data_IF_769738319454
#
_entry.id   IF_769738319454
#
_cell.length_a   1.000
_cell.length_b   1.000
_cell.length_c   1.000
_cell.angle_alpha   90.00
_cell.angle_beta   90.00
_cell.angle_gamma   90.00
#
_symmetry.space_group_name_H-M   'P 1'
#
loop_
_entity.id
_entity.type
_entity.pdbx_description
1 polymer ?
#
# COMPACT_ATOMS: atom_id res chain seq x y z
N UNK A 1 20.58 3.76 27.66
CA UNK A 1 19.34 3.87 26.21
C UNK A 1 19.71 3.30 24.81
N UNK A 2 18.94 2.21 24.80
CA UNK A 2 19.33 1.50 23.65
C UNK A 2 19.33 2.18 22.23
N UNK A 3 20.26 2.24 21.44
CA UNK A 3 20.32 2.70 20.40
C UNK A 3 19.07 2.40 19.43
N UNK A 4 18.37 3.42 18.90
CA UNK A 4 17.09 3.12 17.89
C UNK A 4 18.33 2.58 16.31
N UNK A 5 16.98 1.32 16.00
CA UNK A 5 17.84 0.49 14.68
C UNK A 5 17.99 1.74 13.36
N UNK A 6 17.49 2.31 13.32
CA UNK A 6 17.41 3.29 12.04
C UNK A 6 17.69 4.53 12.65
N UNK A 7 18.66 4.72 13.58
CA UNK A 7 18.94 6.33 14.08
C UNK A 7 20.14 6.64 13.32
N UNK A 8 19.84 8.04 12.88
CA UNK A 8 20.30 8.97 11.85
C UNK A 8 20.38 8.42 10.35
N UNK A 9 19.25 7.86 10.02
CA UNK A 9 18.74 7.51 8.64
C UNK A 9 17.89 8.49 8.19
N UNK A 10 18.16 8.72 7.03
CA UNK A 10 17.03 10.33 6.74
C UNK A 10 16.07 10.03 5.53
N UNK A 11 15.11 9.90 5.27
CA UNK A 11 13.87 9.07 4.71
C UNK A 11 12.80 10.55 4.16
N UNK A 12 13.17 10.34 2.55
CA UNK A 12 12.43 11.57 2.43
C UNK A 12 10.70 10.53 1.92
N UNK A 13 9.73 11.40 2.18
CA UNK A 13 8.36 10.33 1.91
C UNK A 13 7.55 11.60 0.84
N UNK A 14 7.19 10.50 0.05
CA UNK A 14 6.34 11.07 -1.41
C UNK A 14 5.07 10.16 -1.38
N UNK A 15 3.86 10.70 -0.38
CA UNK A 15 2.75 10.06 -0.06
C UNK A 15 1.56 10.74 -0.23
N UNK A 16 0.46 9.44 -0.24
CA UNK A 16 -0.56 9.94 -0.76
C UNK A 16 -1.45 8.52 -0.04
N UNK A 17 -2.50 8.73 1.16
CA UNK A 17 -3.40 7.64 1.78
C UNK A 17 -2.43 6.40 2.73
N UNK A 18 -2.58 5.71 1.98
CA UNK A 18 -2.02 4.13 3.70
C UNK A 18 -0.50 3.40 3.69
N UNK A 19 -0.47 2.96 2.42
CA UNK A 19 0.60 2.60 2.12
C UNK A 19 1.48 2.62 2.51
N UNK A 20 2.36 4.03 1.69
CA UNK A 20 3.49 4.76 1.99
C UNK A 20 3.60 5.59 3.32
N UNK A 21 2.51 5.96 3.97
CA UNK A 21 2.52 6.79 5.37
C UNK A 21 2.46 5.42 6.21
N UNK A 22 1.93 4.38 6.28
CA UNK A 22 2.66 3.14 7.46
C UNK A 22 4.13 3.37 7.06
N UNK A 23 4.43 3.10 5.83
CA UNK A 23 5.86 2.78 5.78
C UNK A 23 6.80 3.48 6.76
N UNK A 24 6.44 4.74 5.94
CA UNK A 24 7.21 5.82 7.40
C UNK A 24 7.13 6.00 8.18
N UNK A 25 5.74 6.08 8.74
CA UNK A 25 5.70 5.92 10.08
C UNK A 25 6.36 4.79 10.78
N UNK A 26 6.71 3.66 10.41
CA UNK A 26 7.43 2.78 11.24
C UNK A 26 8.73 2.58 11.19
N UNK A 27 9.25 3.41 9.89
CA UNK A 27 10.81 3.68 9.58
C UNK A 27 10.99 5.10 10.78
N UNK A 28 9.94 5.78 11.01
CA UNK A 28 10.16 6.92 12.08
C UNK A 28 10.39 5.50 13.41
N UNK A 29 8.90 5.23 14.07
CA UNK A 29 9.21 4.25 15.05
C UNK A 29 10.74 3.69 15.64
N UNK A 30 11.28 3.29 14.54
CA UNK A 30 12.64 2.85 14.51
C UNK A 30 13.52 4.13 14.44
N UNK A 31 13.55 5.29 14.55
CA UNK A 31 13.93 5.49 14.91
C UNK A 31 14.94 7.03 13.21
N UNK A 32 14.69 6.34 12.80
CA UNK A 32 14.54 7.41 11.26
C UNK A 32 13.71 8.46 11.25
N UNK A 33 15.27 9.94 10.85
CA UNK A 33 14.19 11.15 10.44
C UNK A 33 13.42 11.12 9.02
N UNK A 34 12.19 10.99 9.29
CA UNK A 34 11.31 11.04 8.04
C UNK A 34 10.59 12.14 7.88
N UNK A 35 10.72 12.55 6.67
CA UNK A 35 10.42 14.04 5.86
C UNK A 35 9.09 13.45 4.79
N UNK A 36 8.04 14.23 4.80
CA UNK A 36 6.94 13.92 4.11
C UNK A 36 6.75 15.43 3.50
N UNK A 37 6.95 14.96 2.10
CA UNK A 37 6.67 16.23 0.83
C UNK A 37 5.13 15.96 0.67
N UNK A 38 4.90 17.14 1.02
CA UNK A 38 3.10 17.56 0.55
C UNK A 38 3.17 18.87 -0.27
N UNK A 39 1.77 18.31 -1.42
CA UNK A 39 1.52 19.16 -2.51
C UNK A 39 0.79 20.85 -1.53
N UNK A 40 0.86 21.87 -1.95
CA UNK A 40 0.69 23.07 -1.57
C UNK A 40 -1.20 22.72 -1.30
N UNK A 41 -1.30 23.23 0.36
CA UNK A 41 -2.81 23.10 0.99
C UNK A 41 -3.00 21.50 1.45
N UNK A 42 -1.99 20.42 1.27
CA UNK A 42 -1.57 19.23 2.42
C UNK A 42 -2.35 17.78 1.28
N UNK A 43 -1.72 17.09 1.35
CA UNK A 43 -2.28 15.72 1.06
C UNK A 43 -3.53 15.05 0.82
N UNK A 44 -4.77 14.43 0.67
CA UNK A 44 -5.74 14.22 -0.04
C UNK A 44 -6.30 13.35 1.54
N UNK A 45 -5.40 12.83 2.18
CA UNK A 45 -5.49 11.89 3.24
C UNK A 45 -5.44 12.94 4.36
N UNK A 46 -5.76 13.98 4.59
CA UNK A 46 -5.81 15.04 5.52
C UNK A 46 -6.89 15.14 5.99
N UNK A 47 -8.01 14.77 4.82
CA UNK A 47 -9.13 14.85 5.45
C UNK A 47 -10.19 13.59 4.95
N UNK A 48 -9.22 12.60 4.91
CA UNK A 48 -9.90 11.00 4.90
C UNK A 48 -10.49 10.75 6.18
N UNK A 49 -11.90 10.25 5.84
CA UNK A 49 -12.56 9.98 7.02
C UNK A 49 -12.01 8.33 7.87
N UNK A 50 -12.67 8.34 8.97
CA UNK A 50 -13.00 8.91 9.71
C UNK A 50 -12.14 10.40 10.45
N UNK A 51 -13.20 11.29 10.35
CA UNK A 51 -12.74 12.89 11.06
C UNK A 51 -12.96 12.82 12.08
N UNK A 52 -12.42 13.89 13.26
CA UNK A 52 -12.34 13.99 14.53
C UNK A 52 -13.94 15.04 14.52
N UNK A 53 -14.49 15.81 15.19
CA UNK A 53 -15.41 17.13 15.46
C UNK A 53 -14.54 17.91 15.12
N UNK A 54 -13.36 18.93 15.53
CA UNK A 54 -12.71 19.22 14.67
C UNK A 54 -12.26 18.95 13.24
N UNK A 55 -12.48 18.33 12.40
CA UNK A 55 -12.22 18.13 10.88
C UNK A 55 -11.12 17.54 10.69
N UNK A 56 -9.96 16.75 11.98
CA UNK A 56 -8.72 16.41 11.51
C UNK A 56 -8.79 15.04 11.18
N UNK A 57 -8.35 14.51 9.99
CA UNK A 57 -8.38 12.92 10.15
C UNK A 57 -7.61 12.20 10.85
N UNK A 58 -8.63 11.08 11.52
CA UNK A 58 -7.93 10.32 12.28
C UNK A 58 -6.76 9.49 11.61
N UNK A 59 -7.01 9.02 10.16
CA UNK A 59 -5.90 8.13 9.63
C UNK A 59 -4.50 9.16 9.24
N UNK A 60 -5.08 10.76 9.08
CA UNK A 60 -3.80 11.44 8.74
C UNK A 60 -2.74 11.65 10.16
N UNK A 61 -3.85 11.77 11.38
CA UNK A 61 -3.15 11.79 12.98
C UNK A 61 -1.75 10.61 13.32
N UNK A 62 -3.02 9.22 12.91
CA UNK A 62 -2.95 8.06 13.22
C UNK A 62 -1.13 7.75 12.18
N UNK A 63 -1.17 7.82 11.07
CA UNK A 63 -0.44 7.57 10.21
C UNK A 63 1.55 8.11 10.13
N UNK A 64 1.16 9.47 10.88
CA UNK A 64 2.15 10.52 11.01
C UNK A 64 2.64 10.60 11.75
N UNK A 65 2.71 10.16 12.88
CA UNK A 65 3.19 10.65 14.24
C UNK A 65 4.70 10.33 14.02
N UNK A 66 5.16 11.04 15.03
CA UNK A 66 6.89 11.38 14.70
C UNK A 66 7.80 11.78 13.53
N UNK A 67 7.01 12.09 12.26
CA UNK A 67 7.37 12.56 11.39
C UNK A 67 7.66 14.05 11.11
N UNK A 68 8.33 15.00 10.12
CA UNK A 68 8.18 16.07 9.54
C UNK A 68 7.73 16.15 8.16
N UNK A 69 7.04 17.37 8.13
CA UNK A 69 6.55 17.70 6.87
C UNK A 69 7.11 18.84 5.92
N UNK A 70 6.84 18.81 4.91
CA UNK A 70 7.32 20.05 3.95
C UNK A 70 6.50 20.31 3.14
N UNK A 71 5.62 21.50 2.54
CA UNK A 71 4.61 21.81 1.43
C UNK A 71 6.00 22.37 0.34
N UNK A 72 5.25 21.46 -1.14
CA UNK A 72 6.16 21.44 -2.42
C UNK A 72 5.22 21.31 -3.09
N UNK A 73 5.44 22.38 -4.14
CA UNK A 73 4.51 22.40 -5.43
C UNK A 73 5.45 21.56 -6.30
N UNK A 74 4.69 20.50 -6.76
CA UNK A 74 5.28 19.40 -7.49
C UNK A 74 5.45 19.69 -9.33
N UNK A 75 3.83 20.55 -9.19
CA UNK A 75 3.62 21.17 -10.58
C UNK A 75 5.08 22.80 -11.29
N UNK A 76 5.36 22.63 -10.38
CA UNK A 76 6.57 23.60 -10.72
C UNK A 76 7.65 22.96 -10.96
N UNK A 77 8.51 23.29 -11.66
CA UNK A 77 9.98 23.47 -12.50
C UNK A 77 11.10 23.34 -10.86
N UNK A 78 10.48 24.77 -10.18
CA UNK A 78 11.49 24.41 -8.71
C UNK A 78 11.07 23.75 -7.72
N UNK A 79 9.70 23.30 -7.70
CA UNK A 79 9.55 22.50 -7.03
C UNK A 79 10.28 21.06 -7.24
N UNK A 80 9.74 20.32 -8.36
CA UNK A 80 10.69 19.20 -8.52
C UNK A 80 12.17 19.60 -8.13
N UNK A 81 12.63 20.19 -8.92
CA UNK A 81 14.37 20.36 -8.29
C UNK A 81 14.47 20.29 -6.84
N UNK A 82 13.69 20.98 -6.19
CA UNK A 82 13.50 20.70 -4.62
C UNK A 82 13.45 19.82 -3.72
N UNK A 83 13.21 18.80 -4.64
CA UNK A 83 12.29 17.27 -3.90
C UNK A 83 13.30 16.41 -4.81
N UNK A 84 14.09 16.40 -5.84
CA UNK A 84 15.08 15.63 -6.62
C UNK A 84 16.54 16.09 -5.54
N UNK A 85 17.20 17.62 -5.07
CA UNK A 85 17.75 17.67 -4.31
C UNK A 85 17.56 17.00 -2.80
N UNK A 86 16.55 16.88 -2.51
CA UNK A 86 16.29 16.50 -0.87
C UNK A 86 15.95 14.91 -1.13
N UNK A 87 15.78 14.50 -1.79
CA UNK A 87 15.67 12.98 -2.17
C UNK A 87 17.06 12.56 -2.79
N UNK A 88 18.41 13.49 -3.15
CA UNK A 88 19.84 13.42 -3.13
C UNK A 88 20.43 13.26 -2.13
N UNK A 89 19.58 13.95 -0.88
CA UNK A 89 20.45 14.05 0.57
C UNK A 89 19.52 12.74 1.27
N UNK A 90 18.34 12.10 0.99
CA UNK A 90 18.55 11.01 1.80
C UNK A 90 19.04 9.93 1.66
N UNK A 91 18.93 9.02 2.43
CA UNK A 91 19.49 7.49 2.11
C UNK A 91 18.31 6.36 1.67
N UNK A 92 16.93 7.42 1.74
CA UNK A 92 15.69 5.94 1.74
C UNK A 92 14.62 6.84 1.19
N UNK A 93 14.01 7.07 0.06
CA UNK A 93 13.00 7.90 -0.75
C UNK A 93 11.96 6.14 -0.83
N UNK A 94 10.81 6.64 -0.24
CA UNK A 94 9.48 5.74 -0.07
C UNK A 94 8.34 7.01 -1.05
N UNK A 95 7.91 6.46 -2.41
CA UNK A 95 6.85 7.11 -2.78
C UNK A 95 5.48 6.08 -3.48
N UNK A 96 4.74 6.71 -3.28
CA UNK A 96 3.08 6.11 -3.75
C UNK A 96 2.27 7.26 -4.21
N UNK A 97 2.99 8.62 -4.25
CA UNK A 97 2.58 9.75 -4.80
C UNK A 97 2.61 9.44 -6.05
N UNK A 98 1.36 10.44 -6.92
CA UNK A 98 1.47 10.04 -8.73
C UNK A 98 1.86 11.55 -9.30
N UNK A 99 3.48 10.98 -9.92
CA UNK A 99 4.13 11.92 -10.26
C UNK A 99 4.06 12.20 -11.67
N UNK A 100 3.35 11.28 -11.96
CA UNK A 100 2.43 11.02 -13.33
C UNK A 100 1.48 11.06 -13.30
N UNK A 101 0.68 11.57 -14.38
CA UNK A 101 -0.77 11.20 -14.86
C UNK A 101 -1.04 9.16 -15.23
N UNK A 102 -2.30 9.10 -15.71
CA UNK A 102 -2.48 7.64 -15.63
C UNK A 102 -1.73 7.58 -17.21
N UNK A 103 -2.23 8.67 -17.79
CA UNK A 103 -2.22 8.35 -19.83
C UNK A 103 -0.30 8.30 -19.84
N UNK A 104 0.28 8.91 -18.73
CA UNK A 104 1.45 9.29 -18.85
C UNK A 104 2.04 8.09 -18.59
N UNK A 105 2.09 7.08 -17.70
CA UNK A 105 2.09 6.03 -17.29
C UNK A 105 2.38 4.98 -18.05
N UNK A 106 0.51 4.79 -18.38
CA UNK A 106 0.34 4.11 -19.31
C UNK A 106 1.10 3.44 -20.76
N UNK A 107 1.81 5.02 -21.32
CA UNK A 107 2.14 5.23 -22.61
C UNK A 107 3.47 4.20 -22.42
N UNK A 108 4.38 4.17 -20.80
CA UNK A 108 5.25 3.57 -20.67
C UNK A 108 5.35 2.07 -20.46
N UNK A 109 3.89 1.59 -19.79
CA UNK A 109 3.70 0.31 -19.50
C UNK A 109 3.54 -0.77 -20.88
N UNK A 110 3.60 -0.36 -21.72
CA UNK A 110 3.74 -1.31 -22.98
C UNK A 110 3.68 -2.50 -23.31
N UNK A 111 5.32 -2.87 -23.60
CA UNK A 111 5.47 -5.00 -23.46
C UNK A 111 6.29 -5.09 -22.13
N UNK A 112 5.59 -3.99 -20.67
CA UNK A 112 6.85 -4.32 -19.60
C UNK A 112 7.23 -6.01 -19.02
N UNK A 113 7.86 -6.72 -18.78
CA UNK A 113 7.74 -7.29 -18.39
C UNK A 113 7.34 -7.25 -16.74
N UNK A 114 7.27 -6.51 -15.86
CA UNK A 114 6.61 -6.52 -15.00
C UNK A 114 4.54 -6.76 -14.99
N UNK A 115 4.54 -6.45 -15.78
CA UNK A 115 3.11 -6.28 -16.22
C UNK A 115 2.73 -7.42 -17.24
N UNK A 116 1.65 -8.25 -16.54
CA UNK A 116 0.85 -9.81 -17.62
C UNK A 116 -0.88 -9.62 -17.38
N UNK A 117 -1.77 -9.96 -18.48
CA UNK A 117 -2.62 -10.34 -18.57
C UNK A 117 -3.09 -11.48 -17.38
N UNK A 118 -4.21 -10.79 -16.82
CA UNK A 118 -4.76 -11.37 -15.31
C UNK A 118 -6.29 -11.73 -15.50
N UNK A 119 -7.25 -12.44 -15.33
CA UNK A 119 -8.69 -12.57 -15.09
C UNK A 119 -8.70 -12.44 -13.84
N UNK A 120 -9.51 -11.64 -13.34
CA UNK A 120 -9.74 -11.52 -12.14
C UNK A 120 -11.39 -12.27 -12.02
N UNK A 121 -11.45 -13.00 -11.12
CA UNK A 121 -13.25 -12.82 -10.64
C UNK A 121 -13.73 -11.95 -10.11
N UNK A 122 -14.78 -11.46 -11.04
CA UNK A 122 -15.91 -10.21 -10.50
C UNK A 122 -15.39 -9.10 -11.21
N UNK A 123 -14.17 -8.56 -11.95
CA UNK A 123 -13.49 -7.47 -12.48
C UNK A 123 -13.35 -8.40 -14.05
N UNK A 124 -13.03 -9.18 -14.08
CA UNK A 124 -12.56 -9.72 -15.82
C UNK A 124 -11.48 -9.40 -16.19
N UNK A 125 -10.69 -9.70 -17.21
CA UNK A 125 -9.82 -9.58 -18.03
C UNK A 125 -8.72 -7.86 -17.65
N UNK A 126 -7.58 -7.90 -17.14
CA UNK A 126 -6.93 -6.77 -17.14
C UNK A 126 -5.40 -6.86 -17.15
N UNK A 127 -4.71 -6.07 -17.25
CA UNK A 127 -3.24 -6.21 -16.94
C UNK A 127 -3.03 -5.85 -15.78
N UNK A 128 -1.96 -6.18 -14.88
CA UNK A 128 -1.77 -6.79 -13.67
C UNK A 128 -0.49 -6.61 -13.44
N UNK A 129 0.49 -5.80 -12.29
CA UNK A 129 1.97 -5.80 -12.20
C UNK A 129 1.87 -7.32 -11.59
N UNK A 130 3.28 -8.28 -11.72
CA UNK A 130 3.38 -9.22 -11.04
C UNK A 130 4.80 -9.06 -10.21
N UNK A 131 5.55 -9.64 -9.70
CA UNK A 131 6.85 -9.17 -8.42
C UNK A 131 7.54 -8.40 -9.19
N UNK A 132 7.81 -7.35 -8.52
CA UNK A 132 8.60 -6.18 -9.12
C UNK A 132 10.46 -6.87 -8.43
N UNK A 133 10.63 -7.89 -7.56
CA UNK A 133 11.25 -8.51 -7.21
C UNK A 133 11.78 -9.77 -8.10
N UNK A 134 12.81 -9.66 -8.36
CA UNK A 134 13.78 -11.08 -9.12
C UNK A 134 13.80 -12.25 -8.24
N UNK A 135 13.88 -13.35 -8.26
CA UNK A 135 13.97 -13.90 -7.57
C UNK A 135 14.91 -15.58 -8.59
N UNK A 136 15.71 -16.08 -8.36
CA UNK A 136 16.92 -16.67 -9.01
C UNK A 136 16.57 -16.55 -10.32
N UNK A 137 16.42 -15.42 -11.08
CA UNK A 137 16.29 -14.88 -12.28
C UNK A 137 15.18 -15.17 -12.91
N UNK A 138 14.17 -15.43 -11.88
CA UNK A 138 12.46 -15.27 -12.79
C UNK A 138 11.54 -14.14 -11.53
N UNK A 139 10.70 -13.58 -12.43
CA UNK A 139 9.63 -12.94 -11.97
C UNK A 139 8.63 -13.43 -11.70
N UNK A 140 7.91 -13.75 -10.85
CA UNK A 140 6.36 -14.09 -10.57
C UNK A 140 5.33 -13.29 -11.03
N UNK A 141 4.88 -13.86 -12.39
CA UNK A 141 3.25 -13.19 -13.07
C UNK A 141 2.43 -12.81 -11.74
N UNK A 142 1.57 -12.16 -11.81
CA UNK A 142 0.45 -11.44 -11.63
C UNK A 142 -0.69 -12.84 -11.03
N UNK A 143 -1.41 -13.24 -10.06
CA UNK A 143 -1.93 -14.02 -9.75
C UNK A 143 -3.50 -13.12 -8.79
N UNK A 144 -4.96 -13.91 -9.78
CA UNK A 144 -6.03 -13.48 -9.00
C UNK A 144 -5.97 -13.35 -7.50
N UNK A 145 -6.63 -12.48 -6.95
CA UNK A 145 -7.29 -12.11 -5.46
C UNK A 145 -8.15 -13.32 -5.54
N UNK A 146 -7.88 -14.59 -3.91
CA UNK A 146 -9.00 -15.15 -3.73
C UNK A 146 -10.82 -14.55 -3.81
N UNK A 147 -11.36 -15.53 -4.16
CA UNK A 147 -12.83 -14.95 -3.51
C UNK A 147 -12.90 -15.45 -2.00
N UNK A 148 -13.72 -14.80 -1.62
CA UNK A 148 -14.31 -15.11 0.30
C UNK A 148 -14.28 -16.12 -0.04
N UNK A 149 -13.84 -17.36 1.29
CA UNK A 149 -14.21 -18.62 1.14
C UNK A 149 -13.44 -19.48 0.39
N UNK A 150 -12.87 -19.09 -0.57
CA UNK A 150 -11.95 -20.03 -1.53
C UNK A 150 -11.35 -21.26 -0.69
N UNK A 151 -10.51 -21.02 0.16
CA UNK A 151 -9.63 -21.45 0.79
C UNK A 151 -9.67 -22.25 2.23
N UNK A 152 -11.49 -21.69 2.29
CA UNK A 152 -12.02 -22.38 4.15
C UNK A 152 -11.36 -23.55 4.52
N UNK A 153 -12.27 -24.04 3.52
CA UNK A 153 -11.95 -25.65 3.58
C UNK A 153 -10.94 -26.13 3.77
N UNK A 154 -9.98 -25.89 2.97
CA UNK A 154 -8.61 -26.42 2.57
C UNK A 154 -7.90 -25.91 3.80
N UNK A 155 -7.35 -24.60 4.15
CA UNK A 155 -6.70 -23.93 5.22
C UNK A 155 -7.74 -24.80 7.05
N UNK A 156 -8.60 -24.88 7.03
CA UNK A 156 -9.17 -24.86 7.95
C UNK A 156 -9.19 -26.60 8.24
N UNK A 157 -9.13 -27.71 7.29
CA UNK A 157 -9.22 -28.39 7.52
C UNK A 157 -7.75 -29.08 7.85
N UNK A 158 -6.86 -28.23 7.15
CA UNK A 158 -5.16 -28.70 7.14
C UNK A 158 -4.75 -28.29 8.56
N UNK A 159 -5.25 -26.90 9.31
CA UNK A 159 -5.12 -26.83 10.50
C UNK A 159 -5.68 -27.20 12.04
N UNK A 160 -6.87 -27.64 11.49
CA UNK A 160 -7.87 -28.04 12.75
C UNK A 160 -8.50 -29.44 13.29
N UNK A 161 -8.16 -30.07 11.35
CA UNK A 161 -9.04 -31.69 11.14
C UNK A 161 -10.41 -31.43 11.06
N UNK A 162 -10.58 -32.41 9.90
CA UNK A 162 -12.13 -32.77 9.37
C UNK A 162 -13.13 -32.30 10.63
N UNK A 163 -12.93 -33.00 11.20
CA UNK A 163 -14.63 -33.44 12.31
C UNK A 163 -14.32 -31.78 12.82
N UNK A 164 -13.87 -30.99 12.96
CA UNK A 164 -13.58 -29.51 13.49
C UNK A 164 -14.01 -28.84 12.40
N UNK A 165 -13.50 -29.10 11.37
CA UNK A 165 -14.28 -28.07 9.79
C UNK A 165 -15.56 -28.39 9.48
N UNK A 166 -15.97 -29.66 9.94
CA UNK A 166 -17.47 -30.23 10.03
C UNK A 166 -18.40 -29.86 10.73
N UNK A 167 -17.61 -29.45 11.95
CA UNK A 167 -18.56 -28.65 13.47
C UNK A 167 -18.40 -27.07 12.76
N UNK A 168 -17.90 -26.69 12.08
CA UNK A 168 -17.87 -25.35 11.92
C UNK A 168 -18.49 -24.76 11.17
N UNK A 169 -18.97 -25.34 9.94
CA UNK A 169 -20.08 -25.70 9.25
C UNK A 169 -21.30 -25.87 9.80
N UNK A 170 -21.61 -26.54 10.83
CA UNK A 170 -22.61 -27.11 11.44
C UNK A 170 -23.67 -25.73 11.97
N UNK A 171 -22.59 -24.92 12.98
CA UNK A 171 -22.73 -24.00 13.43
C UNK A 171 -22.96 -22.82 12.67
N UNK A 172 -22.45 -22.62 11.63
CA UNK A 172 -22.50 -21.35 10.69
C UNK A 172 -21.09 -20.48 10.93
N UNK A 173 -20.26 -20.91 11.57
CA UNK A 173 -19.28 -20.33 11.90
C UNK A 173 -18.22 -19.80 10.53
N UNK A 174 -18.14 -21.21 9.87
CA UNK A 174 -17.66 -20.58 8.81
C UNK A 174 -18.75 -21.01 7.18
N UNK A 175 -18.57 -20.35 6.46
CA UNK A 175 -18.86 -20.24 5.04
C UNK A 175 -19.02 -21.52 4.36
N UNK A 176 -20.50 -21.82 3.64
CA UNK A 176 -20.56 -23.02 3.16
C UNK A 176 -19.37 -22.86 1.46
N UNK A 177 -18.54 -23.70 0.70
CA UNK A 177 -17.63 -23.75 -0.07
C UNK A 177 -18.48 -22.97 -1.38
N UNK A 178 -17.61 -21.95 -1.93
CA UNK A 178 -18.43 -21.24 -3.12
C UNK A 178 -19.40 -20.17 -2.89
N UNK A 179 -20.03 -20.35 -1.69
CA UNK A 179 -21.01 -19.22 -1.15
C UNK A 179 -20.77 -17.73 -2.36
N UNK A 180 -21.15 -17.09 -3.09
CA UNK A 180 -20.78 -16.27 -3.79
C UNK A 180 -21.23 -14.62 -2.68
N UNK A 181 -20.01 -13.68 -3.08
CA UNK A 181 -19.72 -12.52 -2.29
C UNK A 181 -21.40 -11.71 -2.12
N UNK A 182 -21.83 -11.95 -0.94
CA UNK A 182 -23.13 -10.85 -0.53
C UNK A 182 -22.58 -9.59 -1.51
N UNK A 183 -23.52 -9.00 -2.58
CA UNK A 183 -23.26 -7.68 -3.29
C UNK A 183 -23.29 -6.97 -2.20
N UNK A 184 -22.39 -5.67 -1.56
CA UNK A 184 -22.76 -4.79 -1.12
C UNK A 184 -23.71 -3.99 -1.39
N UNK A 185 -24.79 -3.64 -1.17
CA UNK A 185 -26.15 -2.85 -1.49
C UNK A 185 -25.04 -1.58 -1.46
#
# INVERSE_FOLDING_TARGET
MTEQPLAGVRVLELSSYVATPLCGLTLAQLGADVVRVEPPGGAPDRTRLPLAPGGTSYYWTGLNKGKRAVEIDLGSDDGRQAVADLAGGADVVVANAPYRSFDQAAAELGEHPLFAELDQPGIGRHRAPGSPLVVDGERTDPRPAPRVGQHTDEVVTAALGADTTARLHQTSAIGAPDTPTRRSA
#
